data_IF_049508057946
#
_entry.id   IF_049508057946
#
_cell.length_a   1.000
_cell.length_b   1.000
_cell.length_c   1.000
_cell.angle_alpha   90.00
_cell.angle_beta   90.00
_cell.angle_gamma   90.00
#
_symmetry.space_group_name_H-M   'P 1'
#
loop_
_entity.id
_entity.type
_entity.pdbx_description
1 polymer ?
#
# COMPACT_ATOMS: atom_id res chain seq x y z
N UNK A 1 2.56 20.38 25.65
CA UNK A 1 3.31 18.88 25.61
C UNK A 1 3.93 18.47 23.94
N UNK A 2 4.93 18.19 23.95
CA UNK A 2 5.38 17.35 22.77
C UNK A 2 4.23 16.06 22.32
N UNK A 3 3.73 16.17 21.12
CA UNK A 3 2.99 14.55 20.98
C UNK A 3 4.05 14.04 20.21
N UNK A 4 4.17 11.99 20.28
CA UNK A 4 4.95 11.37 19.79
C UNK A 4 4.15 10.78 18.25
N UNK A 5 4.78 10.13 17.64
CA UNK A 5 4.39 9.37 16.23
C UNK A 5 5.30 8.47 15.93
N UNK A 6 5.16 7.69 15.08
CA UNK A 6 5.99 7.04 13.55
C UNK A 6 5.37 7.17 12.16
N UNK A 7 6.30 6.79 11.55
CA UNK A 7 6.05 6.85 10.31
C UNK A 7 5.24 5.34 9.43
N UNK A 8 5.77 4.67 10.58
CA UNK A 8 5.07 3.41 9.69
C UNK A 8 5.87 2.36 10.95
N UNK A 9 5.09 1.07 10.65
CA UNK A 9 5.36 -0.22 11.64
C UNK A 9 5.84 -1.26 10.60
N UNK A 10 6.96 -2.19 10.94
CA UNK A 10 7.28 -3.56 10.16
C UNK A 10 6.16 -4.63 9.76
N UNK A 11 5.39 -4.51 8.44
CA UNK A 11 4.47 -5.21 8.45
C UNK A 11 4.58 -6.44 8.38
N UNK A 12 5.58 -7.04 7.69
CA UNK A 12 5.86 -8.50 7.50
C UNK A 12 5.75 -9.50 9.15
N UNK A 13 5.43 -9.38 10.18
CA UNK A 13 5.68 -9.50 11.57
C UNK A 13 6.70 -10.43 11.96
N UNK A 14 6.83 -10.45 12.85
CA UNK A 14 8.39 -11.01 14.07
C UNK A 14 8.34 -12.47 13.60
N UNK A 15 7.32 -13.23 13.18
CA UNK A 15 7.30 -14.78 12.46
C UNK A 15 7.23 -14.61 11.01
N UNK A 16 7.33 -14.02 10.36
CA UNK A 16 6.92 -13.73 9.28
C UNK A 16 5.86 -13.90 8.24
N UNK A 17 4.73 -13.72 9.22
CA UNK A 17 3.12 -14.20 9.67
C UNK A 17 2.43 -13.81 8.18
N UNK A 18 2.69 -12.56 8.12
CA UNK A 18 2.01 -12.03 6.51
C UNK A 18 3.08 -12.86 5.01
N UNK A 19 4.42 -13.07 5.18
CA UNK A 19 4.81 -13.50 3.93
C UNK A 19 4.09 -14.63 3.41
N UNK A 20 4.11 -15.82 4.82
CA UNK A 20 3.92 -16.95 4.57
C UNK A 20 1.92 -17.25 4.27
N UNK A 21 1.51 -16.53 4.97
CA UNK A 21 0.12 -16.19 4.47
C UNK A 21 -0.29 -15.72 3.00
N UNK A 22 0.81 -14.66 2.42
CA UNK A 22 0.13 -14.71 1.02
C UNK A 22 1.42 -15.80 -0.10
N UNK A 23 2.31 -16.58 0.68
CA UNK A 23 3.10 -17.27 0.00
C UNK A 23 2.00 -18.67 -0.16
N UNK A 24 1.25 -18.65 0.92
CA UNK A 24 0.13 -20.08 1.14
C UNK A 24 -0.96 -19.42 -0.17
N UNK A 25 -1.18 -18.15 0.03
CA UNK A 25 -2.41 -17.56 -0.84
C UNK A 25 -2.21 -17.65 -2.30
N UNK A 26 -0.78 -17.29 -3.07
CA UNK A 26 -0.24 -17.63 -4.17
C UNK A 26 -0.14 -19.20 -4.64
N UNK A 27 0.48 -20.04 -3.74
CA UNK A 27 0.14 -21.16 -3.98
C UNK A 27 -0.92 -22.10 -4.15
N UNK A 28 -2.33 -21.37 -3.94
CA UNK A 28 -3.73 -21.90 -3.83
C UNK A 28 -3.98 -22.94 -2.81
N UNK A 29 -3.25 -22.61 -1.77
CA UNK A 29 -3.25 -23.34 -0.21
C UNK A 29 -4.24 -22.73 0.91
N UNK A 30 -4.68 -21.57 0.35
CA UNK A 30 -5.20 -20.65 1.79
C UNK A 30 -5.90 -19.37 0.74
N UNK A 31 -6.75 -19.21 1.23
CA UNK A 31 -8.09 -17.94 0.74
C UNK A 31 -7.50 -16.74 0.83
N UNK A 32 -7.87 -15.51 0.37
CA UNK A 32 -7.72 -14.33 0.74
C UNK A 32 -8.54 -14.08 2.26
N UNK A 33 -9.55 -14.78 2.42
CA UNK A 33 -10.09 -14.36 4.11
C UNK A 33 -8.88 -14.42 5.33
N UNK A 34 -8.26 -15.51 4.39
CA UNK A 34 -6.81 -16.11 5.62
C UNK A 34 -5.45 -15.10 5.35
N UNK A 35 -5.42 -14.95 4.43
CA UNK A 35 -4.55 -13.52 4.36
C UNK A 35 -5.16 -12.20 5.24
N UNK A 36 -6.67 -11.86 5.19
CA UNK A 36 -6.95 -10.70 5.49
C UNK A 36 -7.08 -11.07 7.11
N UNK A 37 -7.19 -11.95 7.76
CA UNK A 37 -7.18 -12.15 9.03
C UNK A 37 -5.78 -12.39 9.44
N UNK A 38 -4.57 -13.19 8.86
CA UNK A 38 -3.71 -12.71 9.18
C UNK A 38 -2.98 -11.29 9.49
N UNK A 39 -3.73 -10.36 8.32
CA UNK A 39 -2.90 -8.98 8.23
C UNK A 39 -3.81 -8.38 9.07
N UNK A 40 -5.06 -8.44 9.42
CA UNK A 40 -5.83 -7.51 10.68
C UNK A 40 -5.15 -8.24 12.16
N UNK A 41 -4.53 -9.28 12.17
CA UNK A 41 -3.83 -10.02 13.73
C UNK A 41 -2.84 -9.16 13.79
N UNK A 42 -1.99 -9.13 12.55
CA UNK A 42 -0.55 -8.55 12.71
C UNK A 42 -0.99 -6.66 12.79
N UNK A 43 -1.88 -5.81 12.46
CA UNK A 43 -2.16 -4.63 12.58
C UNK A 43 -2.35 -4.48 13.76
N UNK A 44 -3.16 -5.47 14.79
CA UNK A 44 -4.49 -5.30 15.97
C UNK A 44 -3.11 -5.20 17.29
N UNK A 45 -1.68 -6.81 16.71
CA UNK A 45 -0.73 -6.56 17.56
C UNK A 45 0.31 -5.04 17.43
N UNK A 46 0.58 -4.66 16.25
CA UNK A 46 1.20 -3.47 15.74
C UNK A 46 0.96 -2.43 16.66
N UNK A 47 -0.73 -1.97 16.15
CA UNK A 47 -0.77 -0.67 17.03
C UNK A 47 -0.93 -0.72 18.48
N UNK A 48 -1.67 -1.91 19.37
CA UNK A 48 -1.06 -2.55 21.10
C UNK A 48 0.53 -2.14 21.14
N UNK A 49 1.30 -2.37 20.61
CA UNK A 49 2.64 -2.03 20.93
C UNK A 49 2.73 -1.01 20.73
N UNK A 50 2.39 -0.02 19.97
CA UNK A 50 3.11 0.95 19.82
C UNK A 50 2.19 1.95 20.83
N UNK A 51 0.82 1.65 21.02
CA UNK A 51 0.32 2.16 22.69
C UNK A 51 1.38 1.77 23.71
N UNK A 52 1.69 0.87 23.91
CA UNK A 52 2.14 -0.13 25.03
C UNK A 52 3.35 0.67 25.54
N UNK A 53 4.26 1.42 24.01
CA UNK A 53 5.16 2.41 24.20
C UNK A 53 4.99 3.64 24.49
N UNK A 54 3.71 4.18 24.27
CA UNK A 54 2.93 5.72 25.08
C UNK A 54 3.50 6.40 23.75
N UNK A 55 3.40 6.05 22.53
CA UNK A 55 2.85 6.65 21.02
C UNK A 55 1.41 7.51 21.04
N UNK A 56 1.75 8.69 21.29
CA UNK A 56 0.84 9.23 21.07
C UNK A 56 -0.80 9.17 20.35
N UNK A 57 0.42 9.01 18.92
CA UNK A 57 -0.85 8.96 17.60
C UNK A 57 0.05 7.74 17.20
N UNK A 58 -0.75 6.64 16.84
CA UNK A 58 -0.25 5.16 16.34
C UNK A 58 -1.03 5.65 14.97
N UNK A 59 0.59 4.81 14.07
CA UNK A 59 0.67 4.84 12.36
C UNK A 59 -0.57 3.55 12.37
N UNK A 60 -1.31 4.64 10.81
CA UNK A 60 -1.95 3.75 10.41
C UNK A 60 -2.02 4.01 8.85
N UNK A 61 -2.87 2.84 8.10
CA UNK A 61 -2.40 2.98 6.82
C UNK A 61 -0.76 3.07 6.08
N UNK A 62 0.28 2.17 6.97
CA UNK A 62 1.68 1.33 6.73
C UNK A 62 1.62 0.47 6.66
N UNK A 63 0.17 -0.19 6.83
CA UNK A 63 0.26 -1.87 6.44
C UNK A 63 -0.50 -2.09 5.08
N UNK A 64 0.52 -2.53 4.17
CA UNK A 64 0.50 -3.02 2.84
C UNK A 64 0.25 -4.50 2.49
N UNK A 65 -0.43 -5.35 1.65
CA UNK A 65 -0.20 -6.82 1.45
C UNK A 65 1.23 -6.86 0.75
N UNK A 66 1.56 -5.96 -0.37
CA UNK A 66 2.59 -5.97 -0.76
C UNK A 66 3.42 -5.06 -0.82
N UNK A 67 3.18 -3.56 -1.05
CA UNK A 67 4.04 -2.36 -0.82
C UNK A 67 3.28 -0.76 -0.96
N UNK A 68 3.32 -0.24 -0.17
CA UNK A 68 2.50 0.79 0.12
C UNK A 68 2.77 2.00 -1.31
N UNK A 69 3.46 1.75 -2.15
CA UNK A 69 3.43 2.45 -3.37
C UNK A 69 2.40 2.29 -4.36
N UNK A 70 2.14 0.67 -4.15
CA UNK A 70 1.17 -0.07 -5.02
C UNK A 70 -0.20 0.22 -3.96
N UNK A 71 -0.20 0.09 -3.11
CA UNK A 71 -1.35 0.53 -2.32
C UNK A 71 -2.06 2.02 -2.73
N UNK A 72 -0.98 3.10 -3.32
CA UNK A 72 -0.99 4.53 -3.47
C UNK A 72 -1.66 4.62 -4.70
N UNK A 73 -1.10 3.93 -5.86
CA UNK A 73 -1.34 3.60 -7.21
C UNK A 73 -2.92 3.23 -6.90
N UNK A 74 -2.94 2.10 -6.46
CA UNK A 74 -4.61 1.56 -6.23
C UNK A 74 -5.63 2.61 -5.94
N UNK A 75 -5.22 3.40 -4.60
CA UNK A 75 -5.98 4.59 -4.04
C UNK A 75 -6.22 5.63 -4.81
N UNK A 76 -5.27 6.08 -6.00
CA UNK A 76 -5.58 6.67 -6.72
C UNK A 76 -6.17 6.80 -8.20
N UNK A 77 -6.49 5.68 -8.13
CA UNK A 77 -6.70 4.75 -9.76
C UNK A 77 -5.54 4.62 -10.54
N UNK A 78 -4.43 5.18 -10.80
CA UNK A 78 -3.44 4.82 -11.36
C UNK A 78 -3.14 3.53 -12.05
N UNK A 79 -4.36 2.78 -12.74
CA UNK A 79 -3.66 1.58 -12.83
C UNK A 79 -3.06 1.82 -14.39
N UNK A 80 -2.15 0.89 -14.58
CA UNK A 80 -1.55 0.57 -15.53
C UNK A 80 -2.92 0.19 -16.58
N UNK A 81 -3.02 0.34 -18.22
CA UNK A 81 -3.62 -0.07 -18.90
C UNK A 81 -3.71 -1.79 -19.20
N UNK A 82 -2.65 -2.16 -19.20
CA UNK A 82 -2.62 -3.66 -19.05
C UNK A 82 -3.45 -4.22 -18.30
N UNK A 83 -3.49 -3.60 -17.09
CA UNK A 83 -4.50 -4.36 -15.71
C UNK A 83 -6.03 -4.15 -15.69
N UNK A 84 -6.38 -2.98 -16.37
CA UNK A 84 -7.88 -2.24 -16.18
C UNK A 84 -8.44 -3.02 -16.79
N UNK A 85 -8.70 -4.22 -17.31
CA UNK A 85 -9.50 -5.36 -17.38
C UNK A 85 -9.46 -6.69 -16.76
N UNK A 86 -8.81 -6.73 -15.43
CA UNK A 86 -9.12 -7.43 -14.24
C UNK A 86 -10.06 -6.85 -13.50
N UNK A 87 -11.03 -7.59 -12.96
CA UNK A 87 -12.26 -7.00 -12.27
C UNK A 87 -12.35 -7.67 -11.10
N UNK A 88 -11.55 -8.55 -10.68
CA UNK A 88 -11.42 -8.90 -9.35
C UNK A 88 -10.04 -7.67 -8.73
N UNK A 89 -10.87 -7.21 -7.79
CA UNK A 89 -9.88 -6.35 -6.92
C UNK A 89 -8.07 -6.66 -6.62
N UNK A 90 -8.37 -8.05 -5.89
CA UNK A 90 -7.28 -8.85 -5.51
C UNK A 90 -6.63 -9.00 -6.96
N UNK A 91 -7.27 -9.93 -7.56
CA UNK A 91 -6.46 -10.46 -8.47
C UNK A 91 -5.70 -9.37 -9.50
N UNK A 92 -6.33 -8.01 -9.67
CA UNK A 92 -5.26 -6.93 -9.92
C UNK A 92 -4.44 -6.36 -9.52
N UNK A 93 -4.51 -6.33 -7.92
CA UNK A 93 -3.26 -6.08 -6.99
C UNK A 93 -1.99 -6.77 -7.00
N UNK A 94 -2.36 -8.27 -7.19
CA UNK A 94 -1.39 -8.66 -6.82
C UNK A 94 -0.89 -9.12 -8.47
N UNK A 95 -1.39 -8.95 -9.84
CA UNK A 95 -1.42 -8.99 -11.12
C UNK A 95 -0.11 -8.34 -11.10
N UNK A 96 -0.56 -6.60 -10.80
CA UNK A 96 -0.12 -5.31 -10.71
C UNK A 96 1.58 -6.14 -10.15
N UNK A 97 1.66 -6.27 -9.27
CA UNK A 97 2.96 -6.71 -8.43
C UNK A 97 3.75 -8.02 -8.98
N UNK A 98 3.48 -8.74 -9.62
CA UNK A 98 4.38 -9.97 -9.56
C UNK A 98 3.91 -10.60 -11.21
N UNK A 99 3.26 -9.69 -12.08
CA UNK A 99 3.00 -10.10 -13.03
C UNK A 99 1.56 -11.50 -13.02
N UNK A 100 1.54 -11.77 -14.75
CA UNK A 100 0.35 -13.44 -14.54
C UNK A 100 1.14 -13.80 -15.88
N UNK A 101 0.26 -14.93 -16.38
CA UNK A 101 0.29 -15.82 -17.59
C UNK A 101 0.35 -14.72 -18.92
N UNK A 102 -0.45 -13.38 -18.66
CA UNK A 102 -0.20 -12.45 -19.71
C UNK A 102 -0.06 -11.39 -19.82
N UNK A 103 0.23 -11.02 -18.45
CA UNK A 103 1.16 -9.49 -17.95
C UNK A 103 2.30 -9.26 -17.43
N UNK A 104 3.23 -8.75 -17.82
CA UNK A 104 4.39 -8.28 -17.24
C UNK A 104 3.79 -7.93 -15.83
N UNK A 105 4.59 -7.96 -14.82
CA UNK A 105 4.72 -7.09 -13.61
C UNK A 105 4.94 -5.72 -13.90
N UNK A 106 4.47 -4.54 -13.24
CA UNK A 106 5.31 -3.40 -12.82
C UNK A 106 6.45 -3.42 -12.27
N UNK A 107 7.23 -2.51 -12.77
CA UNK A 107 8.68 -2.36 -12.70
C UNK A 107 8.90 -2.28 -10.83
N UNK A 108 9.67 -3.09 -10.26
CA UNK A 108 10.68 -2.89 -9.12
C UNK A 108 11.64 -2.02 -8.80
N UNK A 109 11.87 -1.56 -7.92
CA UNK A 109 13.45 -0.70 -7.67
C UNK A 109 13.36 -0.53 -6.13
N UNK A 110 14.61 0.37 -6.12
CA UNK A 110 15.12 0.29 -4.74
C UNK A 110 14.03 1.75 -3.59
N UNK A 111 13.97 1.76 -3.13
CA UNK A 111 13.04 3.21 -2.21
C UNK A 111 14.30 3.84 -1.71
N UNK A 112 14.86 4.71 -3.12
CA UNK A 112 16.19 6.02 -2.75
C UNK A 112 17.31 4.99 -2.48
N UNK A 113 18.09 4.83 -1.71
CA UNK A 113 19.51 4.27 -1.25
C UNK A 113 19.24 2.94 -0.24
N UNK A 114 18.16 2.62 -0.03
CA UNK A 114 17.52 1.14 1.04
C UNK A 114 17.84 0.40 0.20
N UNK A 115 17.55 -0.89 0.96
CA UNK A 115 16.71 -1.55 0.72
C UNK A 115 15.61 -2.36 0.36
N UNK A 116 14.61 -1.41 1.23
CA UNK A 116 13.25 -1.52 0.71
C UNK A 116 13.44 -1.22 -1.12
N UNK A 117 12.27 -2.28 -1.20
CA UNK A 117 11.69 -1.99 -2.68
C UNK A 117 10.22 -1.33 -3.05
N UNK A 118 10.15 -0.90 -3.75
CA UNK A 118 8.61 -0.37 -4.50
C UNK A 118 8.28 -0.55 -5.63
N UNK A 119 7.17 -0.59 -5.97
CA UNK A 119 6.35 -0.49 -7.52
C UNK A 119 6.16 0.45 -7.48
N UNK A 120 6.99 0.35 -8.73
CA UNK A 120 6.95 2.05 -9.79
C UNK A 120 5.74 2.29 -9.98
N UNK A 121 5.09 3.82 -10.15
CA UNK A 121 3.80 3.65 -10.80
C UNK A 121 4.60 3.99 -12.18
N UNK A 122 3.61 3.92 -12.88
CA UNK A 122 3.28 4.16 -14.57
C UNK A 122 2.21 5.17 -14.88
N UNK A 123 3.00 6.28 -15.23
CA UNK A 123 1.99 7.61 -15.39
C UNK A 123 2.27 8.15 -16.53
N UNK A 124 0.99 8.68 -17.25
CA UNK A 124 0.67 9.15 -18.79
C UNK A 124 0.41 10.37 -18.28
N UNK A 125 1.03 11.51 -18.72
CA UNK A 125 0.39 13.20 -19.04
C UNK A 125 -0.95 13.13 -18.97
N UNK A 126 -1.87 12.36 -19.67
CA UNK A 126 -3.31 12.83 -19.70
C UNK A 126 -4.27 11.58 -18.81
N UNK A 127 -3.46 11.08 -17.89
CA UNK A 127 -4.07 10.05 -16.67
C UNK A 127 -4.95 11.12 -15.54
N UNK A 128 -6.26 10.40 -15.84
CA UNK A 128 -6.96 10.88 -14.75
C UNK A 128 -6.82 9.95 -13.52
N UNK A 129 -7.34 10.61 -12.35
CA UNK A 129 -7.47 9.83 -10.76
C UNK A 129 -8.32 9.38 -10.58
N UNK A 130 -8.80 8.74 -9.68
CA UNK A 130 -9.99 8.08 -9.06
C UNK A 130 -10.18 7.64 -8.05
N UNK A 131 -10.08 8.20 -7.01
CA UNK A 131 -9.50 7.96 -5.34
C UNK A 131 -10.60 7.07 -4.99
N UNK A 132 -10.25 5.74 -4.38
CA UNK A 132 -10.59 4.76 -3.45
C UNK A 132 -9.75 4.85 -1.98
N UNK A 133 -10.67 5.59 -0.72
CA UNK A 133 -9.96 6.21 0.29
C UNK A 133 -10.53 4.79 1.48
N UNK A 134 -11.43 3.88 0.59
CA UNK A 134 -11.78 2.51 1.30
C UNK A 134 -11.23 1.69 2.29
N UNK A 135 -9.69 1.67 1.69
CA UNK A 135 -8.85 0.90 2.95
C UNK A 135 -8.08 2.05 3.78
N UNK A 136 -8.17 3.23 3.75
CA UNK A 136 -7.91 4.10 4.80
C UNK A 136 -8.60 4.76 5.82
N UNK A 137 -10.17 4.43 5.69
CA UNK A 137 -10.91 4.47 5.81
C UNK A 137 -11.47 3.22 7.20
N UNK A 138 -11.63 1.74 6.58
CA UNK A 138 -11.40 0.93 6.99
C UNK A 138 -10.60 0.19 8.28
N UNK A 139 -9.08 0.95 7.90
CA UNK A 139 -7.85 0.43 8.86
C UNK A 139 -8.15 2.07 9.70
N UNK A 140 -8.85 3.01 9.67
CA UNK A 140 -8.69 3.69 10.69
C UNK A 140 -10.33 3.33 11.77
N UNK A 141 -11.39 3.15 10.96
CA UNK A 141 -12.42 2.56 12.26
C UNK A 141 -11.70 1.53 12.86
N UNK A 142 -11.16 0.56 12.44
CA UNK A 142 -10.67 -0.80 13.05
C UNK A 142 -9.74 -0.37 13.97
N UNK A 143 -8.79 0.92 13.96
CA UNK A 143 -8.04 1.31 14.95
C UNK A 143 -8.90 2.08 15.95
N UNK A 144 -9.53 2.77 15.67
CA UNK A 144 -10.41 3.04 16.29
C UNK A 144 -11.25 2.73 17.26
N UNK A 145 -12.11 1.61 16.76
CA UNK A 145 -12.93 0.55 17.59
C UNK A 145 -12.10 -0.10 18.70
N UNK A 146 -10.41 -0.20 18.91
CA UNK A 146 -9.71 -0.51 19.36
C UNK A 146 -9.54 0.61 20.85
N UNK A 147 -10.39 1.46 20.52
CA UNK A 147 -9.84 3.05 21.54
C UNK A 147 -8.66 3.41 21.36
N UNK A 148 -7.94 3.17 20.10
CA UNK A 148 -6.54 4.20 19.70
C UNK A 148 -6.72 5.64 19.33
N UNK A 149 -5.46 6.18 19.20
CA UNK A 149 -5.58 7.56 18.24
C UNK A 149 -5.00 7.40 16.72
N UNK A 150 -5.57 6.76 15.84
CA UNK A 150 -5.02 6.39 14.91
C UNK A 150 -4.15 7.57 14.49
N UNK A 151 -3.44 7.36 13.14
CA UNK A 151 -3.03 8.76 12.62
C UNK A 151 -2.61 8.30 10.99
N UNK A 152 -3.08 9.01 10.16
CA UNK A 152 -2.91 8.27 9.03
C UNK A 152 -1.68 8.62 8.30
N UNK A 153 -1.13 7.49 7.51
CA UNK A 153 -0.09 8.17 6.63
C UNK A 153 0.03 7.84 5.38
N UNK A 154 0.68 8.44 4.29
CA UNK A 154 0.01 8.61 2.90
C UNK A 154 1.43 9.30 2.56
N UNK A 155 1.52 8.40 1.26
CA UNK A 155 2.92 9.09 0.19
C UNK A 155 2.04 10.36 -0.36
N UNK A 156 2.88 11.50 -0.37
CA UNK A 156 2.64 12.78 -0.69
C UNK A 156 2.58 12.67 -2.46
N UNK A 157 2.24 13.54 -2.93
CA UNK A 157 1.83 13.63 -4.39
C UNK A 157 3.48 14.02 -5.12
N UNK A 158 4.19 14.70 -4.46
CA UNK A 158 5.60 15.19 -4.83
C UNK A 158 6.42 13.74 -5.02
N UNK A 159 6.21 13.52 -4.16
CA UNK A 159 7.11 11.78 -3.49
C UNK A 159 6.73 10.86 -4.73
N UNK A 160 5.28 11.00 -4.46
CA UNK A 160 4.57 9.64 -5.72
C UNK A 160 4.85 10.22 -7.17
N UNK A 161 4.92 11.25 -7.48
CA UNK A 161 5.13 11.74 -8.94
C UNK A 161 7.16 11.55 -9.24
N UNK A 162 7.44 11.70 -8.15
CA UNK A 162 9.11 11.73 -8.47
C UNK A 162 9.83 10.09 -8.11
N UNK A 163 9.21 9.22 -7.85
CA UNK A 163 9.72 8.23 -8.42
C UNK A 163 8.80 7.31 -9.28
N UNK A 164 7.51 8.10 -9.94
CA UNK A 164 6.93 7.34 -11.19
C UNK A 164 7.75 7.60 -12.32
N UNK A 165 7.55 6.29 -13.19
CA UNK A 165 8.63 6.27 -14.33
C UNK A 165 6.87 7.18 -15.40
N UNK A 166 7.48 8.11 -16.40
CA UNK A 166 6.74 9.02 -17.38
C UNK A 166 6.58 7.62 -18.44
N UNK A 167 5.74 6.75 -18.68
CA UNK A 167 5.80 5.67 -19.56
C UNK A 167 5.64 6.28 -21.48
N UNK A 168 5.35 7.93 -21.48
CA UNK A 168 5.16 8.48 -22.41
C UNK A 168 6.16 9.59 -22.82
N UNK A 169 6.92 9.58 -21.92
CA UNK A 169 8.25 10.76 -21.64
C UNK A 169 7.80 12.16 -21.60
N UNK A 170 6.81 12.07 -21.05
CA UNK A 170 5.88 13.55 -20.59
C UNK A 170 6.45 14.19 -19.41
N UNK A 171 6.08 15.51 -18.79
CA UNK A 171 6.26 15.95 -17.92
C UNK A 171 5.09 15.26 -16.97
N UNK A 172 5.61 14.67 -15.93
CA UNK A 172 3.86 14.28 -15.02
C UNK A 172 4.03 15.36 -13.72
N UNK A 173 4.82 15.90 -13.41
CA UNK A 173 4.51 16.86 -12.37
C UNK A 173 3.41 18.32 -13.15
N UNK A 174 2.88 18.14 -13.99
CA UNK A 174 1.75 18.80 -14.60
C UNK A 174 0.84 18.25 -13.81
N UNK A 175 1.12 17.21 -13.57
CA UNK A 175 -0.57 16.15 -12.49
C UNK A 175 -0.33 16.62 -11.12
N UNK A 176 -0.08 17.48 -10.89
CA UNK A 176 0.54 17.60 -9.03
C UNK A 176 -0.56 17.91 -8.29
N UNK A 177 -1.37 19.01 -9.24
CA UNK A 177 -2.46 19.46 -8.88
C UNK A 177 -3.73 18.44 -8.21
N UNK A 178 -3.78 17.64 -9.67
CA UNK A 178 -4.88 16.51 -10.44
C UNK A 178 -4.35 15.29 -8.63
N UNK A 179 -3.65 15.50 -8.14
CA UNK A 179 -3.77 14.03 -6.92
C UNK A 179 -3.86 15.16 -5.60
N UNK A 180 -3.31 16.45 -5.46
CA UNK A 180 -4.05 16.96 -4.25
C UNK A 180 -5.55 16.89 -4.21
#
# INVERSE_FOLDING_TARGET
MSKTYIIGFPRIGEKRELKFALEAFWAGNASFEEVKTVAKTLRERHWKYQQEHHIDFISCNDFSLYDTMLDTIVMLGAIPPRFVGIEDKTERYFAMARGDAQRAAMEMTKWFNTNYHYIVPEIHAHMTFHVDISKIVDEYIEAKALGLNPKINLIGPLTFLALANPVDGSDIFSLFDSIL
#
